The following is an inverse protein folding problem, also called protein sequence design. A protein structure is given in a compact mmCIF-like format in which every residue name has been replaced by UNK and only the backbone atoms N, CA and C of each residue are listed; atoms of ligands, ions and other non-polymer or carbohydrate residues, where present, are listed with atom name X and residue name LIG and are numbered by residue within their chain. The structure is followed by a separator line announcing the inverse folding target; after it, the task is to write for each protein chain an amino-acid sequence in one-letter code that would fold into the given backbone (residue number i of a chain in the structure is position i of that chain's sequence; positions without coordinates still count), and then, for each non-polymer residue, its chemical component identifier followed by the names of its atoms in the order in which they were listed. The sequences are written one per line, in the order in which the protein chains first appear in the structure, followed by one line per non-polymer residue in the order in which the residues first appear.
data_IF_004231714535
#
_entry.id   IF_004231714535
#
_cell.length_a   1.000
_cell.length_b   1.000
_cell.length_c   1.000
_cell.angle_alpha   90.00
_cell.angle_beta   90.00
_cell.angle_gamma   90.00
#
_symmetry.space_group_name_H-M   'P 1'
#
loop_
_entity.id
_entity.type
_entity.pdbx_description
1 polymer ?
#
# COMPACT_ATOMS: atom_id res chain seq x y z
N UNK A 1 3.96 -14.40 -0.54
CA UNK A 1 3.13 -13.39 -0.05
C UNK A 1 4.07 -12.25 1.00
N UNK A 2 4.37 -11.06 0.51
CA UNK A 2 4.52 -9.97 1.65
C UNK A 2 3.97 -9.54 2.20
N UNK A 3 4.03 -8.75 3.56
CA UNK A 3 3.07 -7.97 4.19
C UNK A 3 4.05 -6.73 4.77
N UNK A 4 3.89 -5.24 4.59
CA UNK A 4 4.19 -4.10 5.41
C UNK A 4 3.05 -3.42 5.58
N UNK A 5 3.02 -2.79 7.01
CA UNK A 5 2.37 -2.70 7.81
C UNK A 5 2.52 -1.55 8.95
N UNK A 6 2.03 -0.71 9.74
CA UNK A 6 1.99 -0.14 11.29
C UNK A 6 1.97 -0.62 12.34
N UNK A 7 2.72 -0.90 12.94
CA UNK A 7 2.47 -1.51 14.08
C UNK A 7 1.33 -1.54 15.40
N UNK A 8 0.60 -1.67 15.55
CA UNK A 8 -0.65 -0.58 16.21
C UNK A 8 0.02 -0.65 17.29
N UNK A 9 0.62 -0.83 17.91
CA UNK A 9 0.89 -0.70 19.54
C UNK A 9 2.11 0.55 19.52
N UNK A 10 3.42 0.27 18.51
CA UNK A 10 4.45 1.34 18.48
C UNK A 10 4.28 2.34 17.51
N UNK A 11 3.63 2.14 16.03
CA UNK A 11 3.71 3.15 15.50
C UNK A 11 4.41 2.67 14.10
N UNK A 12 5.14 2.12 14.22
CA UNK A 12 6.25 1.89 13.44
C UNK A 12 6.52 1.16 11.89
N UNK A 13 6.66 0.89 11.18
CA UNK A 13 6.34 0.45 9.87
C UNK A 13 7.61 -0.97 9.89
N UNK A 14 6.48 -1.86 9.58
CA UNK A 14 7.63 -3.31 9.57
C UNK A 14 7.22 -4.03 8.28
N UNK A 15 8.10 -4.53 8.01
CA UNK A 15 8.03 -6.03 6.91
C UNK A 15 7.72 -7.76 7.25
N UNK A 16 7.09 -8.51 6.22
CA UNK A 16 7.22 -9.79 6.91
C UNK A 16 7.21 -10.43 5.31
N UNK A 17 8.25 -11.61 5.79
CA UNK A 17 8.01 -12.04 4.09
C UNK A 17 7.47 -13.64 4.56
N UNK A 18 6.65 -14.21 3.17
CA UNK A 18 6.02 -15.57 3.66
C UNK A 18 5.30 -15.67 4.84
N UNK A 19 4.26 -14.56 4.77
CA UNK A 19 3.08 -14.31 5.82
C UNK A 19 2.25 -15.64 5.61
N UNK A 20 2.15 -16.70 5.17
CA UNK A 20 1.74 -17.96 4.31
C UNK A 20 2.23 -19.30 5.21
N UNK A 21 3.51 -18.88 5.97
CA UNK A 21 3.94 -19.87 6.67
C UNK A 21 4.39 -19.66 8.03
N UNK A 22 3.85 -18.58 8.07
CA UNK A 22 3.60 -17.69 9.88
C UNK A 22 2.36 -17.59 10.42
N UNK A 23 1.96 -18.18 11.52
CA UNK A 23 0.73 -17.88 12.98
C UNK A 23 0.57 -17.02 13.27
N UNK A 24 1.94 -15.90 13.47
CA UNK A 24 1.68 -14.73 14.09
C UNK A 24 3.09 -13.69 13.30
N UNK A 25 2.49 -11.92 13.78
CA UNK A 25 3.02 -11.11 13.00
C UNK A 25 4.30 -10.70 14.40
N UNK A 26 5.32 -10.85 14.16
CA UNK A 26 5.95 -10.33 15.45
C UNK A 26 6.57 -9.22 14.64
N UNK A 27 6.47 -7.57 15.53
CA UNK A 27 6.96 -6.40 15.18
C UNK A 27 8.58 -6.47 15.84
N UNK A 28 9.20 -6.50 14.98
CA UNK A 28 10.81 -5.77 15.03
C UNK A 28 11.32 -5.00 15.97
N UNK A 29 10.31 -3.87 16.26
CA UNK A 29 10.77 -2.93 17.07
C UNK A 29 10.19 -2.74 18.41
N UNK A 30 9.43 -3.42 18.85
CA UNK A 30 8.51 -3.15 20.46
C UNK A 30 8.50 -4.76 20.58
N UNK A 31 8.47 -5.68 20.06
CA UNK A 31 8.29 -7.12 20.40
C UNK A 31 7.00 -7.35 20.23
N UNK A 32 6.13 -6.53 20.05
CA UNK A 32 4.60 -7.33 19.55
C UNK A 32 4.23 -8.24 19.05
N UNK A 33 3.25 -9.61 19.27
CA UNK A 33 3.12 -10.20 18.27
C UNK A 33 1.85 -10.55 18.26
N UNK A 34 1.09 -10.07 16.99
CA UNK A 34 -0.29 -9.78 16.30
C UNK A 34 -0.56 -11.63 15.52
N UNK A 35 -1.46 -12.45 16.49
CA UNK A 35 -2.10 -13.33 16.05
C UNK A 35 -2.64 -13.53 14.43
N UNK A 36 -2.12 -14.31 13.57
CA UNK A 36 -2.90 -14.02 12.43
C UNK A 36 -4.27 -14.84 12.23
N UNK A 37 -5.31 -14.47 11.66
CA UNK A 37 -6.61 -15.17 11.54
C UNK A 37 -6.84 -16.18 11.10
N UNK A 38 -7.51 -17.19 11.32
CA UNK A 38 -7.15 -18.69 10.51
C UNK A 38 -8.39 -18.52 9.38
N UNK A 39 -9.05 -17.40 9.15
CA UNK A 39 -9.79 -16.74 8.40
C UNK A 39 -9.52 -16.10 7.73
N UNK A 40 -8.18 -15.16 7.47
CA UNK A 40 -8.07 -14.40 6.90
C UNK A 40 -7.06 -15.05 5.68
N UNK A 41 -6.30 -16.01 5.37
CA UNK A 41 -6.39 -16.62 4.22
C UNK A 41 -6.90 -17.89 4.14
N UNK A 42 -7.34 -17.88 2.68
CA UNK A 42 -8.03 -18.89 2.28
C UNK A 42 -7.80 -19.71 1.01
N UNK A 43 -7.53 -20.91 0.95
CA UNK A 43 -7.29 -21.74 -0.15
C UNK A 43 -8.77 -21.85 -0.95
N UNK A 44 -8.69 -21.51 -2.50
CA UNK A 44 -9.79 -21.72 -3.01
C UNK A 44 -10.05 -22.59 -3.74
N UNK A 45 -9.17 -23.84 -3.63
CA UNK A 45 -9.63 -25.27 -4.32
C UNK A 45 -8.73 -26.07 -3.48
N UNK A 46 -9.17 -27.29 -2.95
CA UNK A 46 -8.35 -28.08 -2.58
C UNK A 46 -6.71 -29.07 -3.66
N UNK A 47 -7.27 -28.70 -4.62
CA UNK A 47 -6.17 -29.24 -6.14
C UNK A 47 -5.18 -28.28 -6.55
N UNK A 48 -5.59 -26.84 -6.24
CA UNK A 48 -5.08 -26.01 -6.94
C UNK A 48 -3.37 -25.92 -5.65
N UNK A 49 -2.42 -25.84 -5.37
CA UNK A 49 -1.58 -25.89 -4.53
C UNK A 49 -0.92 -24.69 -4.63
N UNK A 50 -1.08 -23.69 -4.90
CA UNK A 50 -0.36 -22.62 -5.36
C UNK A 50 -1.40 -20.89 -5.10
N UNK A 51 -2.84 -20.98 -4.57
CA UNK A 51 -2.77 -19.45 -4.39
C UNK A 51 -3.60 -19.78 -3.47
N UNK A 52 -3.00 -19.35 -2.27
CA UNK A 52 -3.68 -18.82 -1.06
C UNK A 52 -4.19 -17.34 -1.25
N UNK A 53 -5.39 -17.62 -0.94
CA UNK A 53 -6.15 -15.78 -1.61
C UNK A 53 -6.19 -15.06 -0.11
N UNK A 54 -6.00 -14.14 0.06
CA UNK A 54 -6.43 -13.26 1.61
C UNK A 54 -7.77 -12.77 1.31
N UNK A 55 -8.42 -13.01 1.98
CA UNK A 55 -9.71 -12.86 2.58
C UNK A 55 -10.36 -11.71 3.53
N UNK A 56 -9.31 -11.27 3.98
CA UNK A 56 -9.68 -10.13 5.37
C UNK A 56 -8.24 -9.56 5.72
N UNK A 57 -8.41 -8.55 5.87
CA UNK A 57 -6.85 -8.29 6.85
C UNK A 57 -6.24 -9.17 7.97
N UNK A 58 -5.07 -9.25 7.50
CA UNK A 58 -3.87 -9.41 8.74
C UNK A 58 -3.92 -8.75 10.01
N UNK A 59 -3.86 -7.35 9.88
CA UNK A 59 -3.26 -6.88 11.05
C UNK A 59 -4.92 -6.34 12.01
N UNK A 60 -5.99 -5.97 11.01
CA UNK A 60 -7.12 -5.67 11.39
C UNK A 60 -8.51 -6.67 11.32
N UNK A 61 -9.22 -6.41 11.57
CA UNK A 61 -10.32 -7.32 11.07
C UNK A 61 -11.67 -6.75 9.80
N UNK A 62 -11.10 -5.72 9.36
CA UNK A 62 -11.22 -5.10 8.51
C UNK A 62 -11.73 -6.03 6.98
N UNK A 63 -12.55 -6.30 5.82
CA UNK A 63 -12.78 -6.78 4.52
C UNK A 63 -12.76 -6.31 3.94
N UNK A 64 -12.31 -5.22 3.78
CA UNK A 64 -12.16 -3.81 2.95
C UNK A 64 -10.64 -3.51 2.39
N UNK A 65 -10.26 -4.58 1.38
CA UNK A 65 -9.13 -3.86 0.64
C UNK A 65 -9.09 -3.41 -0.56
N UNK A 66 -8.43 -3.05 -1.19
CA UNK A 66 -8.36 -2.45 -2.69
C UNK A 66 -7.50 -2.53 -3.47
N UNK A 67 -7.23 -2.94 -4.71
CA UNK A 67 -6.11 -2.78 -5.62
C UNK A 67 -5.46 -1.60 -5.99
N UNK A 68 -4.21 -1.80 -5.72
CA UNK A 68 -3.25 -0.32 -6.18
C UNK A 68 -2.23 -0.71 -7.16
N UNK A 69 -1.46 0.18 -7.86
CA UNK A 69 -0.38 -0.19 -8.49
C UNK A 69 1.09 0.63 -7.61
N UNK A 70 1.96 -0.31 -6.70
CA UNK A 70 2.99 -0.28 -5.77
C UNK A 70 3.87 0.28 -6.18
N UNK A 71 3.68 1.65 -7.23
CA UNK A 71 4.71 2.45 -8.47
C UNK A 71 5.23 3.34 -7.24
N UNK A 72 6.31 3.99 -6.70
CA UNK A 72 7.22 4.63 -5.70
C UNK A 72 6.96 6.13 -6.49
N UNK A 73 5.98 7.12 -5.81
CA UNK A 73 5.79 8.34 -6.60
C UNK A 73 7.19 9.15 -6.80
N UNK A 74 8.10 8.59 -5.94
CA UNK A 74 9.45 9.68 -5.77
C UNK A 74 10.39 9.12 -7.34
N UNK A 75 10.04 8.28 -7.55
CA UNK A 75 10.85 7.45 -8.81
C UNK A 75 10.24 8.05 -10.28
N UNK A 76 8.71 8.25 -10.61
CA UNK A 76 8.01 8.81 -11.41
C UNK A 76 8.32 10.39 -11.35
N UNK A 77 8.49 10.98 -10.43
CA UNK A 77 8.79 12.47 -10.21
C UNK A 77 9.97 12.66 -10.62
N UNK A 78 10.95 11.56 -10.15
CA UNK A 78 12.16 11.85 -10.68
C UNK A 78 12.14 11.79 -11.81
N UNK A 79 11.86 10.79 -12.44
CA UNK A 79 12.18 10.55 -13.75
C UNK A 79 12.00 11.89 -14.32
N UNK A 80 10.62 12.08 -14.72
CA UNK A 80 10.38 13.29 -15.11
C UNK A 80 10.93 15.01 -14.86
N UNK A 81 11.58 15.15 -14.17
CA UNK A 81 12.38 15.98 -13.50
C UNK A 81 13.62 16.18 -14.11
N UNK A 82 14.34 14.81 -14.38
CA UNK A 82 15.65 14.51 -15.15
C UNK A 82 15.17 14.99 -16.84
N UNK A 83 14.06 14.31 -17.15
CA UNK A 83 13.72 14.40 -18.43
C UNK A 83 13.54 15.86 -18.27
N UNK A 84 12.75 16.60 -17.71
CA UNK A 84 12.53 18.02 -18.16
C UNK A 84 13.98 18.47 -18.04
N UNK A 85 14.74 18.63 -17.26
CA UNK A 85 16.20 19.62 -17.03
C UNK A 85 17.36 19.25 -18.02
N UNK A 86 17.08 18.25 -19.00
CA UNK A 86 18.00 17.26 -19.97
C UNK A 86 17.20 18.27 -21.13
N UNK A 87 15.93 17.99 -21.44
CA UNK A 87 15.09 18.65 -22.64
C UNK A 87 15.54 20.29 -22.32
N UNK A 88 15.46 21.13 -20.84
CA UNK A 88 15.73 22.42 -21.34
C UNK A 88 17.11 22.64 -21.62
N UNK A 89 17.97 21.71 -20.92
CA UNK A 89 19.55 22.07 -22.07
C UNK A 89 19.91 21.33 -23.80
N UNK A 90 18.77 20.94 -23.60
CA UNK A 90 18.76 20.45 -25.38
C UNK A 90 18.36 21.82 -25.93
N UNK A 91 17.37 22.21 -25.55
CA UNK A 91 16.55 23.69 -26.11
C UNK A 91 17.73 24.54 -26.38
N UNK A 92 18.10 24.95 -25.45
CA UNK A 92 19.34 26.13 -24.91
C UNK A 92 20.56 26.04 -26.31
N UNK A 93 20.60 24.80 -26.13
CA UNK A 93 22.04 24.05 -27.17
C UNK A 93 21.06 24.28 -28.84
N UNK A 94 19.50 24.21 -28.68
CA UNK A 94 18.92 24.90 -30.30
C UNK A 94 18.76 23.65 -30.77
N UNK A 95 18.67 22.13 -30.79
CA UNK A 95 18.51 21.38 -30.50
C UNK A 95 17.01 20.91 -30.38
N UNK A 96 16.40 21.07 -31.69
CA UNK A 96 14.97 20.92 -31.39
C UNK A 96 14.63 19.45 -31.38
N UNK A 97 14.95 18.54 -32.29
CA UNK A 97 14.80 17.47 -32.50
C UNK A 97 15.70 16.70 -31.34
N UNK A 98 16.15 17.11 -30.44
CA UNK A 98 16.74 16.34 -29.57
C UNK A 98 16.21 16.81 -28.58
N UNK A 99 15.77 18.04 -28.49
CA UNK A 99 14.56 18.22 -26.95
C UNK A 99 13.31 17.37 -26.98
N UNK A 100 12.86 17.13 -28.24
CA UNK A 100 11.22 16.44 -28.28
C UNK A 100 11.58 14.89 -28.25
N UNK A 101 12.83 14.44 -28.65
CA UNK A 101 13.51 13.06 -28.65
C UNK A 101 13.31 12.55 -26.88
N UNK A 102 13.89 13.84 -25.96
CA UNK A 102 14.21 13.12 -24.60
C UNK A 102 12.70 13.37 -24.10
N UNK A 103 11.57 14.53 -24.20
CA UNK A 103 10.38 14.30 -23.56
C UNK A 103 9.62 13.27 -24.00
N UNK A 104 10.06 12.78 -25.46
CA UNK A 104 9.12 11.58 -25.67
C UNK A 104 9.74 10.16 -25.22
N UNK A 105 10.44 10.29 -25.02
CA UNK A 105 11.41 8.67 -24.26
C UNK A 105 11.28 9.00 -23.03
N UNK A 106 11.70 10.00 -21.96
CA UNK A 106 11.21 10.04 -20.89
C UNK A 106 8.93 9.74 -20.62
N UNK A 107 8.45 10.30 -21.10
CA UNK A 107 7.14 9.83 -21.58
C UNK A 107 6.86 8.21 -21.37
N UNK A 108 7.45 7.79 -22.53
CA UNK A 108 7.73 6.41 -22.98
C UNK A 108 7.99 5.64 -21.68
N UNK A 109 9.04 5.72 -20.95
CA UNK A 109 9.46 5.24 -20.03
C UNK A 109 8.79 5.28 -18.98
N UNK A 110 8.03 5.86 -18.69
CA UNK A 110 7.10 6.26 -17.30
C UNK A 110 5.67 5.35 -18.10
N UNK A 111 5.21 4.97 -19.39
CA UNK A 111 4.15 4.66 -19.50
C UNK A 111 4.93 2.74 -19.11
N UNK A 112 5.94 2.45 -19.34
CA UNK A 112 6.55 1.10 -19.62
C UNK A 112 6.55 0.86 -17.72
N UNK A 113 7.51 1.63 -17.33
CA UNK A 113 7.22 1.50 -15.86
C UNK A 113 5.72 1.60 -15.08
N UNK A 114 4.74 2.05 -15.65
CA UNK A 114 3.55 1.43 -15.26
C UNK A 114 2.59 0.56 -15.26
N UNK A 115 3.34 0.02 -16.50
CA UNK A 115 2.93 -1.49 -17.33
C UNK A 115 3.51 -2.55 -16.11
N UNK A 116 4.93 -2.18 -16.07
CA UNK A 116 6.02 -3.40 -15.24
C UNK A 116 5.48 -3.47 -13.65
N UNK A 117 5.07 -2.55 -13.41
CA UNK A 117 4.88 -2.19 -11.73
C UNK A 117 3.78 -3.59 -11.51
N UNK A 118 4.44 -3.69 -10.29
CA UNK A 118 3.32 -5.34 -10.11
C UNK A 118 2.08 -4.22 -8.89
N UNK A 119 1.31 -5.07 -8.88
CA UNK A 119 0.18 -4.67 -8.06
C UNK A 119 0.19 -5.28 -6.49
N UNK A 120 -0.62 -4.36 -5.60
CA UNK A 120 -0.53 -4.37 -4.49
C UNK A 120 -2.30 -4.22 -4.11
N UNK A 121 -2.55 -5.06 -2.71
CA UNK A 121 -3.55 -4.98 -2.11
C UNK A 121 -3.51 -4.05 -0.81
N UNK A 122 -3.71 -3.24 -0.66
CA UNK A 122 -4.11 -2.11 0.74
C UNK A 122 -5.11 -2.41 1.42
N UNK A 123 -5.44 -2.56 2.45
CA UNK A 123 -6.25 -2.38 3.66
C UNK A 123 -6.91 -0.63 3.79
N UNK A 124 -8.18 -0.27 3.50
CA UNK A 124 -8.52 0.66 3.72
C UNK A 124 -8.43 1.74 5.10
N UNK A 125 -8.68 0.55 6.14
CA UNK A 125 -8.47 0.97 7.56
C UNK A 125 -7.09 1.15 8.15
N UNK A 126 -6.36 0.22 7.83
CA UNK A 126 -4.75 0.33 8.54
C UNK A 126 -3.78 0.76 7.82
N UNK A 127 -4.10 0.55 6.26
CA UNK A 127 -2.67 1.17 5.09
C UNK A 127 -2.02 -0.41 5.28
N UNK A 128 -2.03 -1.43 5.80
CA UNK A 128 -1.41 -2.69 5.24
C UNK A 128 -1.15 -3.13 3.99
N UNK A 129 -0.12 -3.41 3.53
CA UNK A 129 0.14 -3.30 2.14
C UNK A 129 0.51 -5.06 2.05
N UNK A 130 -0.12 -5.81 1.07
CA UNK A 130 0.40 -7.10 0.53
C UNK A 130 0.27 -6.99 -0.88
N UNK A 131 1.59 -7.51 -1.24
CA UNK A 131 2.10 -8.14 -2.16
C UNK A 131 2.86 -9.14 -2.41
N UNK A 132 2.05 -9.76 -3.65
CA UNK A 132 2.37 -11.35 -4.19
C UNK A 132 2.07 -11.41 -5.19
N UNK A 133 2.23 -13.02 -5.81
CA UNK A 133 1.25 -13.28 -6.53
C UNK A 133 0.03 -14.07 -6.10
N UNK A 134 -1.16 -13.77 -7.29
CA UNK A 134 -2.68 -14.44 -6.96
C UNK A 134 -2.91 -13.95 -5.62
N UNK A 135 -2.24 -12.82 -4.83
CA UNK A 135 -2.94 -11.75 -3.63
C UNK A 135 -4.48 -10.92 -4.37
N UNK A 136 -4.02 -10.69 -5.32
CA UNK A 136 -4.76 -8.94 -6.06
C UNK A 136 -6.11 -9.84 -6.90
N UNK A 137 -6.36 -10.76 -7.33
CA UNK A 137 -7.31 -10.69 -8.41
C UNK A 137 -9.09 -11.03 -7.30
N UNK A 138 -9.28 -10.94 -5.74
CA UNK A 138 -10.27 -11.28 -5.52
C UNK A 138 -10.70 -9.71 -5.19
N UNK A 139 -9.83 -8.60 -5.02
CA UNK A 139 -10.42 -7.28 -4.76
C UNK A 139 -10.59 -6.38 -5.68
N UNK A 140 -11.64 -5.56 -5.71
CA UNK A 140 -11.93 -4.37 -6.49
C UNK A 140 -10.60 -2.89 -6.46
N UNK A 141 -10.88 -2.22 -7.18
CA UNK A 141 -9.71 -0.53 -7.43
C UNK A 141 -10.83 -0.05 -6.17
N UNK A 142 -9.66 1.08 -5.90
CA UNK A 142 -10.03 1.68 -5.23
C UNK A 142 -11.28 2.91 -5.50
N UNK A 143 -11.80 2.36 -3.91
CA UNK A 143 -13.23 3.32 -4.00
C UNK A 143 -13.12 4.17 -3.21
N UNK A 144 -13.65 5.74 -2.95
CA UNK A 144 -13.92 6.90 -2.60
C UNK A 144 -14.40 6.94 -1.47
N UNK A 145 -16.04 6.41 -1.83
CA UNK A 145 -16.99 6.15 -1.04
C UNK A 145 -16.35 5.59 0.50
N UNK A 146 -15.81 4.31 -0.04
CA UNK A 146 -15.59 3.32 1.31
C UNK A 146 -14.09 4.00 1.53
N UNK A 147 -13.75 4.74 0.75
CA UNK A 147 -12.01 5.52 1.86
C UNK A 147 -12.82 6.68 3.03
N UNK A 148 -13.36 7.43 2.46
CA UNK A 148 -13.97 8.84 2.98
C UNK A 148 -15.21 8.43 4.63
N UNK A 149 -15.54 6.76 4.18
CA UNK A 149 -16.36 6.08 5.87
C UNK A 149 -15.33 5.78 6.72
N UNK A 150 -14.13 5.40 6.45
CA UNK A 150 -13.24 5.08 7.28
C UNK A 150 -12.46 5.56 7.68
N UNK A 151 -12.17 6.87 6.77
CA UNK A 151 -11.53 8.19 7.17
C UNK A 151 -12.33 9.12 8.33
N UNK A 152 -13.85 8.80 8.29
CA UNK A 152 -14.74 9.89 8.95
C UNK A 152 -14.35 8.96 10.62
N UNK A 153 -15.04 7.43 10.04
CA UNK A 153 -14.67 6.64 11.45
C UNK A 153 -13.19 6.85 12.57
N UNK A 154 -11.90 6.62 11.39
CA UNK A 154 -11.13 7.48 12.47
C UNK A 154 -11.17 8.44 13.42
N UNK A 155 -11.11 9.50 12.33
CA UNK A 155 -11.59 10.94 13.03
C UNK A 155 -12.85 11.27 14.22
N UNK A 156 -13.87 10.05 14.35
CA UNK A 156 -14.82 10.19 15.21
C UNK A 156 -14.52 9.52 16.96
N UNK A 157 -13.42 8.62 16.38
CA UNK A 157 -12.53 7.40 17.24
C UNK A 157 -11.79 8.51 17.75
N UNK A 158 -10.48 9.27 17.62
CA UNK A 158 -9.66 10.11 18.05
C UNK A 158 -10.62 11.23 18.57
N UNK A 159 -11.68 12.33 18.03
CA UNK A 159 -12.71 12.92 18.57
C UNK A 159 -13.27 12.49 20.33
N UNK A 160 -13.69 10.70 20.52
CA UNK A 160 -14.57 10.43 21.35
C UNK A 160 -13.12 10.02 22.37
N UNK A 161 -11.79 9.51 22.32
CA UNK A 161 -10.72 9.29 22.89
C UNK A 161 -9.78 10.68 23.78
N UNK A 162 -10.14 12.06 22.77
CA UNK A 162 -9.37 12.90 23.38
C UNK A 162 -10.57 13.65 24.60
N UNK A 163 -11.75 13.75 24.08
CA UNK A 163 -12.92 13.92 24.94
C UNK A 163 -13.18 13.18 26.47
N UNK A 164 -12.42 12.33 26.45
CA UNK A 164 -12.22 11.23 27.76
C UNK A 164 -11.58 11.95 28.60
N UNK A 165 -10.14 12.77 27.99
CA UNK A 165 -8.97 12.50 28.96
C UNK A 165 -9.30 14.47 29.63
N UNK A 166 -9.94 14.73 29.14
CA UNK A 166 -11.21 16.27 29.68
C UNK A 166 -11.52 16.37 30.57
N UNK A 167 -11.97 15.16 31.23
CA UNK A 167 -13.55 15.07 32.04
C UNK A 167 -12.69 15.23 33.75
N UNK A 168 -12.75 16.67 34.56
CA UNK A 168 -12.02 16.96 35.64
C UNK A 168 -12.56 15.50 36.80
N UNK A 169 -12.18 15.62 37.56
CA UNK A 169 -11.64 13.81 38.72
C UNK A 169 -13.31 15.45 39.24
N UNK A 170 -14.65 14.02 39.24
CA UNK A 170 -15.48 14.24 40.00
C UNK A 170 -14.71 13.94 41.79
N UNK A 171 -14.75 15.40 42.15
CA UNK A 171 -14.99 15.72 43.96
C UNK A 171 -16.23 14.68 44.60
#
# INVERSE_FOLDING_TARGET
MHITYACPRCGNTDRHHGVEKISELVCQSCGESLPIPDDALGSTNPDETSALRLRRCVVCPSTELFRRKDFPQRLGVAIVLVGLFASCIAWGMRELVLTFAILFSTALLDVILYFVMPECLTCYRCGARYTGNGVVDSFGGFDLETHEKHRQLVARTRSLSSGRTSAPPSS
#
